data_IF_664213730496
#
_entry.id   IF_664213730496
#
_cell.length_a   1.000
_cell.length_b   1.000
_cell.length_c   1.000
_cell.angle_alpha   90.00
_cell.angle_beta   90.00
_cell.angle_gamma   90.00
#
_symmetry.space_group_name_H-M   'P 1'
#
loop_
_entity.id
_entity.type
_entity.pdbx_description
1 polymer ?
#
# COMPACT_ATOMS: atom_id res chain seq x y z
N UNK A 1 88.32 -31.77 55.31
CA UNK A 1 88.47 -31.47 54.20
C UNK A 1 87.22 -31.13 53.12
N UNK A 2 87.19 -29.65 53.43
CA UNK A 2 87.50 -28.90 51.81
C UNK A 2 86.30 -29.55 50.89
N UNK A 3 85.78 -28.66 50.02
CA UNK A 3 85.97 -27.68 49.69
C UNK A 3 85.01 -26.95 48.92
N UNK A 4 84.46 -25.78 48.60
CA UNK A 4 83.57 -25.20 47.97
C UNK A 4 83.15 -25.18 46.81
N UNK A 5 82.22 -25.08 46.01
CA UNK A 5 82.06 -24.23 44.70
C UNK A 5 80.28 -23.70 44.21
N UNK A 6 80.69 -22.36 44.21
CA UNK A 6 79.62 -21.39 43.81
C UNK A 6 78.90 -21.82 42.01
N UNK A 7 77.78 -21.67 41.57
CA UNK A 7 78.06 -20.99 40.66
C UNK A 7 76.45 -20.58 40.50
N UNK A 8 76.26 -19.18 40.51
CA UNK A 8 75.04 -18.31 40.28
C UNK A 8 74.48 -18.26 39.18
N UNK A 9 73.32 -18.47 38.71
CA UNK A 9 72.45 -17.82 37.74
C UNK A 9 71.24 -16.81 38.19
N UNK A 10 71.74 -15.54 37.74
CA UNK A 10 70.20 -14.06 38.25
C UNK A 10 69.20 -14.49 37.28
N UNK A 11 68.24 -14.51 37.45
CA UNK A 11 66.63 -14.24 37.09
C UNK A 11 66.32 -12.61 37.70
N UNK A 12 66.36 -11.73 36.73
CA UNK A 12 65.94 -10.86 37.05
C UNK A 12 64.36 -10.43 37.48
N UNK A 13 64.66 -9.86 39.06
CA UNK A 13 63.04 -9.23 39.19
C UNK A 13 62.68 -8.03 38.55
N UNK A 14 61.70 -8.46 38.00
CA UNK A 14 60.50 -7.02 37.37
C UNK A 14 60.07 -6.22 38.40
N UNK A 15 60.11 -5.10 38.58
CA UNK A 15 59.56 -4.38 39.74
C UNK A 15 58.30 -4.14 39.29
N UNK A 16 57.47 -5.13 39.97
CA UNK A 16 55.80 -4.66 39.87
C UNK A 16 55.13 -2.56 39.81
N UNK A 17 55.63 -1.78 39.07
CA UNK A 17 54.92 -0.90 38.82
C UNK A 17 53.33 -1.14 39.46
N UNK A 18 53.85 -0.20 40.62
CA UNK A 18 52.42 0.47 41.11
C UNK A 18 52.44 1.74 40.60
N UNK A 19 51.32 1.37 39.15
CA UNK A 19 50.43 2.29 38.84
C UNK A 19 49.21 2.58 40.01
N UNK A 20 48.99 3.17 40.53
CA UNK A 20 48.06 4.19 41.20
C UNK A 20 46.73 4.32 39.86
N UNK A 21 46.14 3.60 39.90
CA UNK A 21 44.93 3.12 38.86
C UNK A 21 44.19 4.37 39.69
N UNK A 22 43.69 5.46 39.07
CA UNK A 22 42.39 5.90 40.01
C UNK A 22 41.15 5.61 40.19
N UNK A 23 40.64 5.66 41.00
CA UNK A 23 39.38 4.67 41.26
C UNK A 23 38.17 4.86 40.06
N UNK A 24 38.04 3.78 39.51
CA UNK A 24 36.35 3.94 38.48
C UNK A 24 35.45 4.56 39.29
N UNK A 25 34.63 5.97 38.74
CA UNK A 25 33.29 6.04 39.88
C UNK A 25 32.56 5.10 40.03
N UNK A 26 32.06 4.69 41.03
CA UNK A 26 30.99 3.91 41.33
C UNK A 26 29.68 4.16 40.67
N UNK A 27 29.33 2.71 39.94
CA UNK A 27 28.22 3.10 38.87
C UNK A 27 26.94 3.07 39.83
N UNK A 28 26.44 4.28 39.65
CA UNK A 28 24.87 4.85 39.95
C UNK A 28 24.31 3.31 39.95
N UNK A 29 22.83 3.14 40.47
CA UNK A 29 22.24 2.32 40.31
C UNK A 29 21.17 2.98 39.48
N UNK A 30 21.07 2.00 38.59
CA UNK A 30 20.05 1.67 37.33
C UNK A 30 18.55 1.28 36.99
N UNK A 31 18.38 0.44 38.55
CA UNK A 31 17.76 -0.31 38.61
C UNK A 31 16.18 0.00 39.76
N UNK A 32 15.14 -0.13 38.68
CA UNK A 32 13.99 0.17 39.94
C UNK A 32 13.21 -0.81 40.14
N UNK A 33 12.93 -1.17 41.76
CA UNK A 33 12.45 -1.96 42.25
C UNK A 33 10.93 -1.16 42.54
N UNK A 34 10.05 -2.07 42.33
CA UNK A 34 8.51 -1.54 43.10
C UNK A 34 7.61 -2.90 43.55
N UNK A 35 6.52 -2.59 43.85
CA UNK A 35 6.02 -3.50 44.81
C UNK A 35 5.09 -4.56 43.25
N UNK A 36 4.24 -3.47 42.27
CA UNK A 36 4.19 -4.38 41.01
C UNK A 36 4.97 -4.23 39.97
N UNK A 37 5.26 -5.12 39.40
CA UNK A 37 6.13 -5.01 37.94
C UNK A 37 5.63 -3.85 36.95
N UNK A 38 6.38 -3.03 36.17
CA UNK A 38 5.72 -2.65 35.10
C UNK A 38 5.36 -2.90 33.54
N UNK A 39 4.11 -3.02 33.54
CA UNK A 39 4.21 -3.38 31.85
C UNK A 39 4.51 -2.52 30.79
N UNK A 40 4.83 -2.87 29.43
CA UNK A 40 5.65 -1.97 28.52
C UNK A 40 4.92 -2.59 26.96
N UNK A 41 4.38 -1.03 26.42
CA UNK A 41 3.99 -1.20 24.95
C UNK A 41 5.40 -0.64 24.00
N UNK A 42 6.16 -1.42 24.33
CA UNK A 42 7.75 -0.92 23.41
C UNK A 42 7.24 -0.16 22.03
N UNK A 43 6.25 -1.07 21.51
CA UNK A 43 5.82 -0.37 20.01
C UNK A 43 5.06 1.04 19.78
N UNK A 44 4.56 1.50 21.17
CA UNK A 44 4.39 2.87 21.62
C UNK A 44 5.51 3.70 22.30
N UNK A 45 6.66 3.34 22.62
CA UNK A 45 7.95 3.78 23.14
C UNK A 45 7.04 3.75 24.80
N UNK A 46 5.89 3.13 25.71
CA UNK A 46 5.27 3.33 26.64
C UNK A 46 5.46 2.36 27.57
N UNK A 47 5.54 2.83 28.78
CA UNK A 47 5.60 1.98 30.19
C UNK A 47 4.22 2.78 31.21
N UNK A 48 3.51 1.25 31.57
CA UNK A 48 2.42 1.63 32.49
C UNK A 48 3.11 1.01 34.09
N UNK A 49 2.65 1.68 34.94
CA UNK A 49 3.11 2.09 36.02
C UNK A 49 1.79 1.75 37.03
N UNK A 50 1.32 0.93 37.34
CA UNK A 50 -0.18 0.53 38.18
C UNK A 50 0.06 0.55 39.81
N UNK A 51 1.43 0.99 39.91
CA UNK A 51 2.10 1.46 41.16
C UNK A 51 0.78 2.52 41.81
N UNK A 52 -0.02 2.73 43.03
CA UNK A 52 -0.25 4.09 43.35
C UNK A 52 0.98 5.07 43.37
N UNK A 53 0.37 6.11 42.81
CA UNK A 53 1.22 7.53 42.98
C UNK A 53 1.20 7.99 44.29
N UNK A 54 2.59 8.49 44.89
CA UNK A 54 2.51 8.72 46.14
C UNK A 54 2.83 10.09 45.89
N UNK A 55 2.38 10.59 46.45
CA UNK A 55 1.85 12.64 46.71
C UNK A 55 1.92 12.53 48.02
N UNK A 56 3.04 13.23 48.58
CA UNK A 56 2.84 13.58 50.19
C UNK A 56 3.06 15.04 50.13
N UNK A 57 2.41 15.50 51.19
CA UNK A 57 1.81 17.09 51.43
C UNK A 57 3.17 17.98 51.56
N UNK A 58 4.00 17.17 52.18
CA UNK A 58 5.22 17.80 52.31
C UNK A 58 6.41 17.74 51.49
N UNK A 59 6.19 17.42 50.46
CA UNK A 59 7.38 17.68 49.14
C UNK A 59 6.66 17.88 48.15
N UNK A 60 7.25 19.12 47.47
CA UNK A 60 6.58 19.64 46.45
C UNK A 60 6.33 18.76 45.48
N UNK A 61 4.85 19.23 44.64
CA UNK A 61 4.10 18.04 43.77
C UNK A 61 5.31 17.61 42.37
N UNK A 62 5.61 18.84 42.36
CA UNK A 62 6.23 18.23 41.05
C UNK A 62 7.98 17.40 40.79
N UNK A 63 8.52 17.44 42.54
CA UNK A 63 9.76 16.82 42.76
C UNK A 63 9.28 15.45 43.06
N UNK A 64 7.58 14.88 43.33
CA UNK A 64 6.87 13.73 43.63
C UNK A 64 6.81 13.64 42.15
N UNK A 65 6.22 13.80 41.26
CA UNK A 65 6.24 13.75 40.07
C UNK A 65 7.63 13.17 38.89
N UNK A 66 8.14 14.31 39.05
CA UNK A 66 10.10 14.10 38.78
C UNK A 66 10.25 13.14 39.09
N UNK A 67 10.31 12.18 40.60
CA UNK A 67 10.93 10.75 40.98
C UNK A 67 10.23 9.93 40.31
N UNK A 68 8.84 9.77 40.28
CA UNK A 68 7.73 8.84 39.91
C UNK A 68 7.98 8.67 38.34
N UNK A 69 8.37 9.63 37.64
CA UNK A 69 8.90 9.74 36.20
C UNK A 69 9.91 8.97 35.89
N UNK A 70 11.26 9.62 36.46
CA UNK A 70 12.48 9.36 36.59
C UNK A 70 12.33 8.11 37.02
N UNK A 71 11.61 6.84 37.52
CA UNK A 71 11.48 6.11 37.85
C UNK A 71 10.97 4.94 36.65
N UNK A 72 9.66 5.55 36.05
CA UNK A 72 9.31 4.92 34.58
C UNK A 72 10.05 5.11 33.80
N UNK A 73 10.69 6.13 33.50
CA UNK A 73 11.94 6.78 31.82
C UNK A 73 12.70 5.22 32.55
N UNK A 74 13.54 5.37 33.63
CA UNK A 74 14.90 4.41 33.51
C UNK A 74 13.91 3.09 33.22
N UNK A 75 12.98 2.45 33.69
CA UNK A 75 12.82 1.02 33.13
C UNK A 75 12.58 1.14 31.80
N UNK A 76 11.79 1.79 31.40
CA UNK A 76 11.41 1.79 30.13
C UNK A 76 12.71 1.57 29.24
N UNK A 77 13.83 2.63 29.09
CA UNK A 77 15.03 2.89 28.64
C UNK A 77 15.74 1.46 29.33
N UNK A 78 16.00 0.84 29.81
CA UNK A 78 16.22 -0.29 30.54
C UNK A 78 15.69 -1.46 29.58
N UNK A 79 14.52 -1.58 29.34
CA UNK A 79 13.56 -2.63 28.68
C UNK A 79 14.29 -2.49 27.15
N UNK A 80 14.11 -0.88 26.39
CA UNK A 80 14.38 -0.96 25.36
C UNK A 80 15.85 -1.24 24.69
N UNK A 81 16.49 -0.97 25.58
CA UNK A 81 17.93 -0.97 25.36
C UNK A 81 18.60 -2.70 25.58
N UNK A 82 18.25 -3.33 26.47
CA UNK A 82 18.14 -4.95 26.92
C UNK A 82 16.95 -5.84 25.75
N UNK A 83 16.37 -5.39 25.56
CA UNK A 83 15.32 -6.42 24.70
C UNK A 83 15.38 -5.77 23.37
N UNK A 84 15.24 -4.75 22.51
CA UNK A 84 15.56 -4.21 21.10
C UNK A 84 16.97 -4.51 20.90
N UNK A 85 16.72 -4.92 19.10
CA UNK A 85 17.96 -5.26 18.55
C UNK A 85 18.22 -3.96 17.37
N UNK A 86 19.40 -3.72 18.42
CA UNK A 86 20.24 -2.53 18.09
C UNK A 86 21.08 -2.65 16.39
N UNK A 87 20.92 -2.20 15.45
CA UNK A 87 20.99 -1.72 14.19
C UNK A 87 22.00 -0.60 14.36
N UNK A 88 23.16 -0.93 13.41
CA UNK A 88 23.84 0.18 13.54
C UNK A 88 24.36 0.33 11.78
N UNK A 89 24.08 1.60 11.42
CA UNK A 89 23.84 1.95 9.79
C UNK A 89 24.81 2.82 9.78
N UNK A 90 26.13 3.02 9.11
CA UNK A 90 27.09 3.96 8.54
C UNK A 90 26.61 5.21 7.98
N UNK A 91 25.47 5.30 7.44
CA UNK A 91 24.67 6.37 7.02
C UNK A 91 23.67 7.03 8.13
N UNK A 92 22.96 6.00 8.45
CA UNK A 92 21.52 6.18 9.23
C UNK A 92 22.06 6.13 11.01
N UNK A 93 22.90 5.95 11.43
CA UNK A 93 23.25 5.80 12.43
C UNK A 93 22.69 4.66 13.44
N UNK A 94 22.39 4.80 14.80
CA UNK A 94 22.38 3.55 15.57
C UNK A 94 20.63 3.73 16.23
N UNK A 95 20.25 2.66 15.25
CA UNK A 95 18.73 2.45 15.70
C UNK A 95 18.21 1.26 16.29
N UNK A 96 16.87 1.29 16.63
CA UNK A 96 16.34 0.28 17.49
C UNK A 96 15.31 0.07 16.92
N UNK A 97 15.27 -1.45 16.65
CA UNK A 97 13.97 -2.56 16.18
C UNK A 97 13.07 -2.76 17.15
N UNK A 98 11.95 -2.13 17.09
CA UNK A 98 11.13 -1.64 18.09
C UNK A 98 10.00 -2.88 17.18
N UNK A 99 9.27 -3.72 18.39
CA UNK A 99 8.53 -4.81 18.20
C UNK A 99 6.81 -4.07 17.76
N UNK A 100 6.19 -5.21 17.17
CA UNK A 100 4.78 -4.31 16.67
C UNK A 100 3.91 -4.03 18.17
N UNK A 101 2.69 -3.07 17.61
CA UNK A 101 2.70 -2.19 18.91
C UNK A 101 1.53 -3.40 19.67
N UNK A 102 1.23 -3.18 20.64
CA UNK A 102 0.38 -4.31 21.47
C UNK A 102 -0.61 -3.40 21.60
N UNK A 103 -1.30 -2.01 21.77
CA UNK A 103 -2.37 -1.38 22.43
C UNK A 103 -3.29 -1.28 21.07
N UNK A 104 -4.09 -1.70 20.79
CA UNK A 104 -5.04 -1.38 19.94
C UNK A 104 -5.80 -0.17 19.94
N UNK A 105 -5.73 0.73 18.77
CA UNK A 105 -5.95 2.23 18.57
C UNK A 105 -7.13 1.74 17.38
N UNK A 106 -7.94 2.71 17.73
CA UNK A 106 -9.27 3.25 16.76
C UNK A 106 -8.92 3.49 15.83
N UNK A 107 -9.37 2.95 14.36
CA UNK A 107 -8.70 3.78 12.92
C UNK A 107 -9.54 4.98 12.88
N UNK A 108 -9.08 5.82 12.12
CA UNK A 108 -9.51 7.16 11.88
C UNK A 108 -10.69 6.33 10.41
N UNK A 109 -9.91 5.84 9.69
CA UNK A 109 -10.73 5.79 8.35
C UNK A 109 -11.15 4.12 8.51
N UNK A 110 -12.34 3.72 7.56
CA UNK A 110 -12.69 2.70 7.75
C UNK A 110 -11.69 1.63 6.78
N UNK A 111 -11.90 0.07 7.05
CA UNK A 111 -11.13 -0.53 5.89
C UNK A 111 -11.42 -0.36 4.61
N UNK A 112 -10.64 0.16 3.44
CA UNK A 112 -11.07 0.44 2.39
C UNK A 112 -11.58 -0.77 1.64
N UNK A 113 -13.32 -0.23 1.23
CA UNK A 113 -14.17 -1.11 0.79
C UNK A 113 -13.57 -2.52 0.04
N UNK A 114 -14.32 -3.85 -0.15
CA UNK A 114 -13.75 -4.87 -1.38
C UNK A 114 -13.97 -4.20 -2.50
N UNK A 115 -12.96 -4.39 -3.77
CA UNK A 115 -13.26 -4.06 -4.37
C UNK A 115 -14.90 -3.95 -5.55
N UNK A 116 -15.67 -3.97 -5.83
CA UNK A 116 -16.79 -4.43 -6.51
C UNK A 116 -16.18 -4.96 -7.94
N UNK A 117 -16.85 -6.00 -8.22
CA UNK A 117 -16.46 -7.09 -9.15
C UNK A 117 -17.35 -6.07 -10.50
N UNK A 118 -16.44 -5.54 -11.69
CA UNK A 118 -16.89 -4.85 -12.90
C UNK A 118 -17.81 -6.10 -13.48
N UNK A 119 -18.92 -5.09 -14.37
CA UNK A 119 -19.52 -6.18 -15.27
C UNK A 119 -18.99 -7.16 -15.69
N UNK A 120 -17.94 -6.55 -16.53
CA UNK A 120 -16.67 -7.57 -17.21
C UNK A 120 -15.69 -9.01 -16.63
N UNK A 121 -15.70 -8.74 -15.41
CA UNK A 121 -15.03 -9.51 -14.52
C UNK A 121 -16.36 -10.98 -13.77
N UNK A 122 -17.66 -10.02 -13.64
CA UNK A 122 -18.78 -11.23 -13.51
C UNK A 122 -18.80 -11.92 -15.00
N UNK A 123 -18.72 -11.41 -16.38
CA UNK A 123 -19.04 -11.62 -17.71
C UNK A 123 -18.02 -13.10 -18.20
N UNK A 124 -16.30 -12.38 -16.93
CA UNK A 124 -15.42 -12.95 -17.41
C UNK A 124 -15.68 -14.46 -16.48
N UNK A 125 -15.93 -14.12 -15.48
CA UNK A 125 -15.84 -15.61 -14.27
C UNK A 125 -17.29 -16.22 -14.86
N UNK A 126 -17.93 -16.00 -15.26
CA UNK A 126 -19.10 -16.93 -15.92
C UNK A 126 -19.01 -17.83 -16.92
N UNK A 127 -18.12 -17.17 -17.85
CA UNK A 127 -17.68 -17.67 -19.27
C UNK A 127 -16.05 -18.62 -18.85
N UNK A 128 -15.41 -18.30 -17.68
CA UNK A 128 -13.91 -18.73 -17.36
C UNK A 128 -13.42 -17.94 -18.62
N UNK A 129 -13.49 -16.83 -18.77
CA UNK A 129 -12.76 -16.45 -19.66
C UNK A 129 -11.01 -15.76 -18.57
N UNK A 130 -9.84 -15.73 -19.76
CA UNK A 130 -8.67 -15.59 -19.01
C UNK A 130 -8.02 -16.16 -17.57
N UNK A 131 -7.61 -15.01 -16.39
CA UNK A 131 -7.25 -15.29 -14.92
C UNK A 131 -8.19 -16.37 -14.26
N UNK A 132 -9.65 -16.29 -14.87
CA UNK A 132 -11.22 -17.42 -14.10
C UNK A 132 -11.21 -18.35 -14.99
N UNK A 133 -10.41 -18.81 -15.82
CA UNK A 133 -10.81 -20.50 -16.57
C UNK A 133 -9.97 -20.99 -15.42
N UNK A 134 -10.99 -21.98 -15.11
CA UNK A 134 -11.02 -23.18 -13.80
C UNK A 134 -9.59 -24.66 -14.42
N UNK A 135 -9.88 -24.27 -15.85
CA UNK A 135 -9.22 -25.69 -16.76
C UNK A 135 -7.69 -25.15 -16.15
N UNK A 136 -6.92 -26.40 -15.44
CA UNK A 136 -5.28 -26.07 -15.15
C UNK A 136 -4.73 -26.60 -16.21
N UNK A 137 -4.51 -25.61 -16.92
CA UNK A 137 -3.23 -25.83 -18.48
C UNK A 137 -3.71 -24.85 -19.52
N UNK A 138 -5.19 -24.09 -19.12
CA UNK A 138 -5.33 -23.21 -20.31
C UNK A 138 -5.99 -21.77 -20.04
N UNK A 139 -4.31 -21.01 -19.38
CA UNK A 139 -3.88 -19.69 -19.10
C UNK A 139 -3.88 -19.18 -17.49
N UNK A 140 -3.03 -20.38 -17.47
CA UNK A 140 -2.38 -20.01 -16.07
C UNK A 140 -0.78 -19.48 -17.12
N UNK A 141 -1.23 -18.16 -16.34
CA UNK A 141 0.75 -16.96 -16.39
C UNK A 141 0.78 -16.96 -17.76
N UNK A 142 1.06 -18.23 -18.71
CA UNK A 142 1.68 -18.19 -19.91
C UNK A 142 1.15 -17.25 -21.02
N UNK A 143 -0.58 -17.55 -21.20
CA UNK A 143 -1.14 -17.34 -22.65
C UNK A 143 -1.23 -15.56 -22.26
N UNK A 144 -1.82 -15.62 -20.99
CA UNK A 144 -2.27 -14.14 -20.24
C UNK A 144 -0.67 -13.30 -20.48
N UNK A 145 0.68 -13.75 -19.64
CA UNK A 145 1.52 -12.84 -19.72
C UNK A 145 2.33 -12.91 -21.51
N UNK A 146 1.78 -14.06 -22.52
CA UNK A 146 1.91 -13.67 -24.37
C UNK A 146 0.88 -12.10 -24.40
N UNK A 147 -0.57 -12.52 -23.78
CA UNK A 147 -1.24 -11.19 -24.55
C UNK A 147 -1.35 -9.91 -23.99
N UNK A 148 -0.36 -10.16 -23.23
CA UNK A 148 0.15 -8.99 -22.25
C UNK A 148 1.67 -8.15 -23.01
N UNK A 149 2.19 -9.25 -24.33
CA UNK A 149 3.46 -8.51 -24.65
C UNK A 149 3.14 -7.25 -25.21
N UNK A 150 4.07 -6.21 -25.31
CA UNK A 150 3.81 -4.85 -25.64
C UNK A 150 4.15 -4.75 -27.17
N UNK A 151 5.06 -5.93 -28.04
CA UNK A 151 5.92 -5.85 -29.04
C UNK A 151 5.20 -7.18 -29.62
N UNK A 152 4.55 -6.78 -30.79
CA UNK A 152 4.04 -7.88 -32.17
C UNK A 152 4.99 -8.10 -33.61
N UNK A 153 5.46 -9.15 -33.49
CA UNK A 153 6.40 -8.99 -34.72
C UNK A 153 5.46 -9.16 -36.39
N UNK A 154 5.67 -7.75 -36.69
CA UNK A 154 5.48 -7.89 -38.60
C UNK A 154 6.01 -8.61 -39.62
N UNK A 155 5.58 -9.92 -40.49
CA UNK A 155 6.06 -10.52 -41.32
C UNK A 155 6.25 -9.73 -42.41
N UNK A 156 5.55 -8.80 -42.70
CA UNK A 156 5.79 -8.14 -44.05
C UNK A 156 7.12 -6.69 -44.00
N UNK A 157 7.20 -6.32 -42.58
CA UNK A 157 8.24 -5.08 -42.50
C UNK A 157 9.59 -6.50 -41.94
N UNK A 158 9.31 -7.24 -41.54
CA UNK A 158 10.10 -8.19 -40.55
C UNK A 158 10.93 -7.71 -39.09
N UNK A 159 10.17 -6.53 -38.52
CA UNK A 159 10.40 -5.67 -37.62
C UNK A 159 9.55 -5.91 -36.42
N UNK A 160 10.15 -5.72 -35.01
CA UNK A 160 9.20 -6.24 -33.63
C UNK A 160 8.66 -4.73 -34.03
N UNK A 161 6.84 -4.32 -33.93
CA UNK A 161 5.99 -3.32 -33.85
C UNK A 161 5.61 -3.38 -32.22
N UNK A 162 5.35 -2.08 -31.94
CA UNK A 162 4.33 -2.43 -30.86
C UNK A 162 2.82 -2.21 -31.02
N UNK A 163 2.07 -3.01 -30.15
CA UNK A 163 0.74 -3.71 -30.28
C UNK A 163 -0.06 -2.18 -30.51
N UNK A 164 0.13 -1.23 -29.45
CA UNK A 164 -0.63 0.17 -29.31
C UNK A 164 0.25 1.20 -29.34
N UNK A 165 -0.16 2.23 -29.71
CA UNK A 165 1.13 3.38 -29.49
C UNK A 165 1.69 3.74 -30.34
N UNK A 166 2.82 4.86 -30.61
CA UNK A 166 3.66 5.23 -32.07
C UNK A 166 4.13 3.97 -32.66
N UNK A 167 3.78 3.94 -34.37
CA UNK A 167 3.91 3.20 -35.38
C UNK A 167 3.08 1.74 -34.74
N UNK A 168 2.01 2.04 -33.96
CA UNK A 168 1.50 0.78 -33.68
C UNK A 168 1.07 0.26 -34.25
N UNK A 169 1.15 -1.62 -34.64
CA UNK A 169 0.47 -2.36 -35.70
C UNK A 169 -1.09 -2.30 -35.69
N UNK A 170 -1.89 -1.78 -34.63
CA UNK A 170 -3.11 -1.03 -34.64
C UNK A 170 -3.46 -0.19 -35.99
N UNK A 171 -2.70 0.75 -36.25
CA UNK A 171 -2.44 1.73 -37.35
C UNK A 171 -2.55 1.40 -38.54
N UNK A 172 -1.93 -0.24 -39.24
CA UNK A 172 -1.50 -0.65 -39.90
C UNK A 172 -2.38 -0.16 -41.41
N UNK A 173 -3.44 0.31 -41.28
CA UNK A 173 -4.76 0.74 -42.96
C UNK A 173 -4.87 1.89 -42.58
N UNK A 174 -4.95 2.89 -41.26
CA UNK A 174 -5.15 4.49 -41.52
C UNK A 174 -4.35 5.25 -42.03
N UNK A 175 -3.28 4.54 -42.56
CA UNK A 175 -2.42 5.16 -43.54
C UNK A 175 -2.50 4.62 -45.31
N UNK A 176 -3.05 3.99 -45.81
CA UNK A 176 -3.12 3.38 -46.68
C UNK A 176 -4.12 3.89 -47.52
N UNK A 177 -3.73 4.53 -48.71
CA UNK A 177 -4.54 5.46 -49.81
C UNK A 177 -6.05 4.68 -50.38
N UNK A 178 -5.83 3.48 -50.34
CA UNK A 178 -6.72 2.34 -50.87
C UNK A 178 -7.16 2.00 -49.53
N UNK A 179 -8.57 1.37 -49.09
CA UNK A 179 -8.61 0.44 -48.10
C UNK A 179 -10.37 -0.06 -48.90
N UNK A 180 -10.34 -1.31 -49.09
CA UNK A 180 -11.06 -2.25 -49.66
C UNK A 180 -11.94 -2.03 -48.52
N UNK A 181 -13.44 -1.66 -49.27
CA UNK A 181 -14.76 -1.71 -48.68
C UNK A 181 -15.17 -3.03 -48.43
N UNK A 182 -15.30 -4.04 -46.78
CA UNK A 182 -15.85 -4.93 -47.19
C UNK A 182 -17.63 -4.76 -47.26
N UNK A 183 -18.33 -5.64 -48.66
CA UNK A 183 -19.46 -5.72 -48.93
C UNK A 183 -21.00 -5.47 -47.99
N UNK A 184 -20.39 -6.74 -47.07
CA UNK A 184 -20.99 -7.13 -45.91
C UNK A 184 -20.97 -5.63 -44.90
N UNK A 185 -19.69 -5.25 -44.37
CA UNK A 185 -20.06 -4.23 -43.67
C UNK A 185 -20.45 -2.88 -44.30
N UNK A 186 -20.39 -2.75 -45.24
CA UNK A 186 -21.24 -1.60 -46.14
C UNK A 186 -22.65 -1.98 -46.08
N UNK A 187 -23.28 -3.18 -46.75
CA UNK A 187 -24.72 -3.80 -45.41
C UNK A 187 -25.22 -3.34 -45.27
N UNK A 188 -24.74 -3.93 -44.07
CA UNK A 188 -24.92 -3.49 -42.12
C UNK A 188 -25.33 -1.96 -42.16
N UNK A 189 -24.24 -1.32 -42.66
CA UNK A 189 -24.73 0.34 -42.44
C UNK A 189 -25.45 1.02 -43.15
N UNK A 190 -25.70 0.64 -44.54
CA UNK A 190 -27.07 0.92 -44.86
C UNK A 190 -28.27 0.45 -44.40
N UNK A 191 -28.14 -0.56 -44.33
CA UNK A 191 -29.60 -1.18 -42.87
C UNK A 191 -29.80 -0.55 -41.79
N UNK A 192 -28.48 -0.34 -41.07
CA UNK A 192 -28.68 0.78 -40.17
C UNK A 192 -29.19 2.00 -40.26
N UNK A 193 -28.64 2.52 -41.14
CA UNK A 193 -29.19 3.98 -41.53
C UNK A 193 -31.02 3.92 -42.42
N UNK A 194 -31.29 3.15 -42.94
CA UNK A 194 -32.21 3.19 -43.38
C UNK A 194 -33.50 2.89 -42.30
N UNK A 195 -33.03 1.92 -41.47
CA UNK A 195 -33.92 1.65 -39.95
C UNK A 195 -33.41 3.23 -39.78
N UNK A 196 -32.94 4.17 -39.25
CA UNK A 196 -32.95 5.67 -38.42
C UNK A 196 -33.27 6.35 -39.49
N UNK A 197 -33.39 6.09 -40.89
CA UNK A 197 -34.29 6.96 -41.57
C UNK A 197 -35.80 7.16 -41.65
N UNK A 198 -35.73 5.61 -41.22
CA UNK A 198 -37.78 5.56 -41.27
C UNK A 198 -37.93 5.41 -39.69
N UNK A 199 -37.22 5.54 -38.97
CA UNK A 199 -37.72 6.39 -37.57
C UNK A 199 -37.64 7.60 -37.87
N UNK A 200 -36.93 8.19 -38.17
CA UNK A 200 -36.99 9.79 -38.44
C UNK A 200 -38.24 10.53 -39.52
N UNK A 201 -38.97 9.56 -40.30
CA UNK A 201 -39.53 9.75 -41.23
C UNK A 201 -40.95 9.66 -40.26
N UNK A 202 -41.04 8.46 -39.67
CA UNK A 202 -42.03 7.89 -38.73
C UNK A 202 -42.57 9.30 -37.72
N UNK A 203 -41.05 9.68 -37.07
CA UNK A 203 -41.89 10.48 -36.16
C UNK A 203 -42.40 11.97 -36.52
N UNK A 204 -41.49 12.15 -37.85
CA UNK A 204 -42.45 13.30 -38.09
C UNK A 204 -43.47 13.44 -39.08
N UNK A 205 -44.11 12.06 -39.25
CA UNK A 205 -45.52 11.93 -39.35
C UNK A 205 -47.02 12.15 -38.69
N UNK A 206 -45.80 11.32 -36.98
CA UNK A 206 -47.00 11.38 -35.54
C UNK A 206 -46.82 13.03 -35.65
N UNK A 207 -45.63 13.94 -35.28
CA UNK A 207 -46.09 15.35 -35.55
C UNK A 207 -46.84 16.18 -36.41
N UNK A 208 -46.66 15.66 -37.59
CA UNK A 208 -47.87 16.41 -38.78
C UNK A 208 -49.32 16.23 -38.05
N UNK A 209 -49.68 15.08 -37.99
CA UNK A 209 -50.89 14.55 -37.61
C UNK A 209 -50.83 15.29 -36.39
N UNK A 210 -50.36 15.17 -35.10
CA UNK A 210 -51.21 15.66 -33.87
C UNK A 210 -51.25 17.31 -34.50
N UNK A 211 -50.42 18.32 -34.79
CA UNK A 211 -50.79 19.11 -35.12
C UNK A 211 -52.08 19.32 -36.16
N UNK A 212 -51.97 18.68 -36.78
CA UNK A 212 -53.74 18.65 -37.69
C UNK A 212 -54.33 18.13 -36.79
N UNK A 213 -55.09 17.51 -35.83
CA UNK A 213 -55.51 17.07 -34.68
C UNK A 213 -56.14 18.27 -33.90
N UNK A 214 -55.04 19.17 -33.83
CA UNK A 214 -55.06 19.73 -32.76
C UNK A 214 -55.91 21.52 -33.29
N UNK A 215 -55.48 21.60 -34.46
CA UNK A 215 -56.62 22.47 -35.66
C UNK A 215 -57.93 22.47 -35.69
N UNK A 216 -57.96 20.72 -35.71
CA UNK A 216 -58.77 20.61 -36.07
C UNK A 216 -59.81 21.08 -34.49
N UNK A 217 -59.64 20.26 -33.44
CA UNK A 217 -59.87 20.86 -31.91
C UNK A 217 -60.12 22.05 -32.00
N UNK A 218 -59.55 23.10 -32.36
CA UNK A 218 -59.66 24.67 -32.31
C UNK A 218 -60.57 25.00 -33.47
N UNK A 219 -60.59 24.64 -34.63
CA UNK A 219 -61.97 24.74 -35.56
C UNK A 219 -63.16 24.77 -34.87
N UNK A 220 -63.69 23.67 -34.17
CA UNK A 220 -64.55 22.84 -33.89
C UNK A 220 -64.85 23.52 -32.29
N UNK A 221 -63.71 24.48 -31.87
CA UNK A 221 -64.32 25.21 -30.31
C UNK A 221 -64.57 26.41 -31.11
N UNK A 222 -64.29 26.89 -32.31
CA UNK A 222 -64.22 28.21 -32.34
C UNK A 222 -66.16 28.06 -33.26
N UNK A 223 -66.37 27.18 -34.05
CA UNK A 223 -67.36 26.92 -34.50
C UNK A 223 -68.41 26.50 -33.52
N UNK A 224 -67.67 25.95 -32.69
CA UNK A 224 -69.27 25.79 -31.25
C UNK A 224 -69.23 27.18 -30.19
N UNK A 225 -68.22 27.76 -30.61
CA UNK A 225 -68.76 29.21 -29.73
C UNK A 225 -68.96 30.71 -30.37
N UNK A 226 -69.75 30.36 -31.60
CA UNK A 226 -69.94 31.15 -32.63
C UNK A 226 -71.71 31.12 -33.01
N UNK A 227 -72.10 29.71 -32.26
CA UNK A 227 -73.43 29.80 -32.25
C UNK A 227 -74.02 30.05 -30.70
#
# INVERSE_FOLDING_TARGET
MAIADMVGSTSTSIPASTSKAKPKPERLPITVEKPTPYTFDLGHLLALDPNPLILSNDTSLNAALTATARDGAQSLLNQLLTTCTITSTTRDGILLSLPPRTTLLPRFKPLPAPKQPTKWELFARKKGIGKYNKKLGSGGGSAEAERRKKLVYDEASGEWVPRWGYKGKNKGGENDWLVEVDEKVWKKEEGLSLDVESTVAFQSYLQGSLAFLMLCCVYVRLVLAKR
#
